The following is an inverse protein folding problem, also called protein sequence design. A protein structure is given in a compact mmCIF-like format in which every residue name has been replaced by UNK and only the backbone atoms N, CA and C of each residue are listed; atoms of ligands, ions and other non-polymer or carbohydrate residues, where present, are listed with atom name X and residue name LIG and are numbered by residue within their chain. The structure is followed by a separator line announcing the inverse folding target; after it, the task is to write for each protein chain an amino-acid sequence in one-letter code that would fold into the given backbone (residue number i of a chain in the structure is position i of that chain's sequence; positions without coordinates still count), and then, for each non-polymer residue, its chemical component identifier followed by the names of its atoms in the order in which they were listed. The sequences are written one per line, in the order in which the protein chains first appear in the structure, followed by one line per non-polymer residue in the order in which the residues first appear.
data_IF_445542381246
#
_entry.id   IF_445542381246
#
_cell.length_a   1.000
_cell.length_b   1.000
_cell.length_c   1.000
_cell.angle_alpha   90.00
_cell.angle_beta   90.00
_cell.angle_gamma   90.00
#
_symmetry.space_group_name_H-M   'P 1'
#
loop_
_entity.id
_entity.type
_entity.pdbx_description
1 polymer ?
#
# COMPACT_ATOMS: atom_id res chain seq x y z
N UNK A 1 -6.97 -22.38 -46.35
CA UNK A 1 -6.72 -21.35 -45.92
C UNK A 1 -7.33 -20.60 -45.20
N UNK A 2 -6.67 -20.70 -43.79
CA UNK A 2 -7.40 -19.62 -43.03
C UNK A 2 -6.06 -19.18 -41.86
N UNK A 3 -5.96 -17.61 -41.27
CA UNK A 3 -4.51 -17.00 -40.81
C UNK A 3 -4.54 -17.33 -39.13
N UNK A 4 -3.61 -17.79 -38.66
CA UNK A 4 -3.72 -17.97 -37.45
C UNK A 4 -3.27 -16.66 -37.13
N UNK A 5 -3.94 -15.88 -36.35
CA UNK A 5 -3.43 -14.06 -35.96
C UNK A 5 -2.63 -14.03 -35.29
N UNK A 6 -1.32 -14.44 -34.65
CA UNK A 6 -0.38 -14.45 -33.63
C UNK A 6 0.23 -12.88 -33.32
N UNK A 7 -0.89 -11.68 -33.29
CA UNK A 7 -0.32 -10.49 -32.83
C UNK A 7 -1.27 -9.73 -31.76
N UNK A 8 -0.98 -10.16 -30.54
CA UNK A 8 -2.13 -9.70 -29.77
C UNK A 8 -1.14 -10.04 -28.27
N UNK A 9 -0.21 -10.65 -28.04
CA UNK A 9 0.37 -10.96 -26.74
C UNK A 9 1.24 -9.15 -26.37
N UNK A 10 2.06 -8.48 -26.96
CA UNK A 10 2.27 -7.67 -27.01
C UNK A 10 1.83 -6.17 -27.08
N UNK A 11 0.93 -6.04 -27.52
CA UNK A 11 0.64 -4.69 -27.45
C UNK A 11 -0.50 -4.61 -26.24
N UNK A 12 -1.10 -6.02 -25.82
CA UNK A 12 -2.05 -5.65 -24.66
C UNK A 12 -0.51 -5.83 -23.23
N UNK A 13 0.04 -6.71 -23.63
CA UNK A 13 1.40 -6.05 -22.61
C UNK A 13 1.97 -5.03 -21.81
N UNK A 14 1.82 -4.14 -23.05
CA UNK A 14 2.51 -2.52 -23.69
C UNK A 14 1.46 -1.82 -22.64
N UNK A 15 0.01 -1.88 -23.16
CA UNK A 15 -1.20 -1.11 -22.73
C UNK A 15 -1.25 -0.86 -21.16
N UNK A 16 -1.09 -2.43 -20.42
CA UNK A 16 -0.99 -2.62 -18.94
C UNK A 16 -0.06 -2.07 -18.26
N UNK A 17 1.15 -2.10 -18.70
CA UNK A 17 2.25 -1.79 -18.08
C UNK A 17 1.94 0.10 -18.09
N UNK A 18 1.22 0.68 -19.45
CA UNK A 18 0.99 2.10 -19.82
C UNK A 18 -0.18 2.31 -18.27
N UNK A 19 -0.75 1.77 -18.02
CA UNK A 19 -1.81 2.23 -17.05
C UNK A 19 -1.37 1.95 -15.53
N UNK A 20 -0.25 1.10 -15.25
CA UNK A 20 0.32 1.36 -13.86
C UNK A 20 1.39 2.69 -14.35
N UNK A 21 1.77 2.73 -14.98
CA UNK A 21 2.87 3.99 -15.35
C UNK A 21 1.99 5.48 -14.93
N UNK A 22 0.55 5.13 -15.44
CA UNK A 22 -0.17 6.63 -15.74
C UNK A 22 -1.01 6.96 -14.18
N UNK A 23 -0.90 5.42 -13.58
CA UNK A 23 -1.30 5.55 -12.13
C UNK A 23 -0.21 6.06 -11.05
N UNK A 24 1.05 5.48 -11.23
CA UNK A 24 2.24 6.45 -10.80
C UNK A 24 2.08 7.68 -11.00
N UNK A 25 2.17 8.66 -12.17
CA UNK A 25 1.84 9.91 -12.62
C UNK A 25 1.12 10.65 -11.60
N UNK A 26 -0.15 9.96 -12.10
CA UNK A 26 -1.28 10.72 -11.04
C UNK A 26 -1.34 10.76 -9.61
N UNK A 27 -0.76 9.39 -9.07
CA UNK A 27 -0.17 9.81 -7.59
C UNK A 27 1.31 10.52 -7.37
N UNK A 28 2.24 11.47 -8.24
CA UNK A 28 2.54 12.48 -8.20
C UNK A 28 2.20 13.64 -8.51
N UNK A 29 0.90 13.68 -8.83
CA UNK A 29 0.13 14.41 -9.79
C UNK A 29 -0.92 15.15 -8.71
N UNK A 30 -1.14 14.65 -6.99
CA UNK A 30 -2.02 14.18 -6.65
C UNK A 30 -3.83 13.96 -6.96
N UNK A 31 -3.80 13.19 -8.49
CA UNK A 31 -4.91 13.03 -8.32
C UNK A 31 -5.43 11.59 -8.18
N UNK A 32 -5.21 11.10 -6.85
CA UNK A 32 -5.68 10.00 -6.48
C UNK A 32 -6.76 9.17 -6.78
N UNK A 33 -7.96 9.57 -6.70
CA UNK A 33 -8.99 9.11 -7.91
C UNK A 33 -8.51 8.50 -8.93
N UNK A 34 -8.12 9.11 -10.04
CA UNK A 34 -8.04 8.70 -11.17
C UNK A 34 -6.71 7.77 -11.28
N UNK A 35 -5.82 8.19 -10.22
CA UNK A 35 -4.87 6.61 -9.99
C UNK A 35 -5.37 5.55 -9.90
N UNK A 36 -6.17 5.12 -8.84
CA UNK A 36 -6.95 4.29 -8.68
C UNK A 36 -7.34 3.54 -9.86
N UNK A 37 -8.35 4.30 -10.56
CA UNK A 37 -9.15 3.93 -11.33
C UNK A 37 -8.28 3.52 -12.83
N UNK A 38 -6.81 3.93 -12.82
CA UNK A 38 -5.74 3.16 -13.33
C UNK A 38 -5.20 1.76 -13.29
N UNK A 39 -4.54 1.70 -11.73
CA UNK A 39 -4.48 0.46 -11.59
C UNK A 39 -4.94 -0.34 -11.57
N UNK A 40 -6.65 -0.34 -11.37
CA UNK A 40 -7.89 -0.89 -11.64
C UNK A 40 -8.14 -1.56 -13.15
N UNK A 41 -7.46 -0.62 -13.78
CA UNK A 41 -7.39 -0.79 -15.30
C UNK A 41 -6.05 -1.85 -15.27
N UNK A 42 -4.80 -1.88 -14.87
CA UNK A 42 -3.83 -2.33 -14.64
C UNK A 42 -3.87 -3.90 -14.55
N UNK A 43 -4.43 -3.92 -12.73
CA UNK A 43 -4.36 -5.22 -12.26
C UNK A 43 -5.04 -6.44 -13.07
N UNK A 44 -5.28 -6.71 -13.90
CA UNK A 44 -6.08 -7.66 -14.51
C UNK A 44 -5.11 -8.22 -15.49
N UNK A 45 -4.65 -7.78 -16.04
CA UNK A 45 -3.59 -8.01 -16.80
C UNK A 45 -2.47 -8.34 -15.87
N UNK A 46 -1.92 -8.06 -14.87
CA UNK A 46 -0.69 -8.50 -14.34
C UNK A 46 -1.26 -10.01 -13.40
N UNK A 47 -2.36 -10.48 -13.50
CA UNK A 47 -2.70 -11.62 -12.31
C UNK A 47 -1.92 -12.47 -12.03
N UNK A 48 -0.97 -13.16 -12.89
CA UNK A 48 -0.16 -14.06 -12.98
C UNK A 48 1.21 -13.65 -13.01
N UNK A 49 1.78 -12.40 -12.40
CA UNK A 49 2.48 -11.56 -12.07
C UNK A 49 2.47 -10.68 -10.85
N UNK A 50 2.86 -11.33 -9.67
CA UNK A 50 2.47 -11.65 -8.35
C UNK A 50 3.64 -10.10 -7.57
N UNK A 51 4.49 -10.38 -8.69
CA UNK A 51 5.56 -8.82 -8.11
C UNK A 51 4.73 -7.88 -8.36
N UNK A 52 4.28 -7.88 -9.48
CA UNK A 52 3.44 -6.45 -10.34
C UNK A 52 2.17 -6.01 -9.70
N UNK A 53 1.58 -7.31 -9.22
CA UNK A 53 0.07 -7.31 -8.24
C UNK A 53 0.10 -6.48 -7.24
N UNK A 54 1.64 -7.27 -6.72
CA UNK A 54 1.74 -6.50 -5.31
C UNK A 54 1.86 -5.01 -5.12
N UNK A 55 2.89 -4.39 -6.45
CA UNK A 55 3.21 -2.97 -6.73
C UNK A 55 1.58 -1.98 -7.36
N UNK A 56 1.01 -2.70 -7.57
CA UNK A 56 -0.38 -2.35 -8.12
C UNK A 56 -1.32 -2.16 -6.72
N UNK A 57 -1.29 -3.26 -6.04
CA UNK A 57 -1.74 -2.93 -4.80
C UNK A 57 -1.63 -1.75 -3.87
N UNK A 58 -0.23 -2.38 -3.29
CA UNK A 58 0.94 -1.02 -3.12
C UNK A 58 0.38 0.39 -3.62
N UNK A 59 0.56 0.70 -4.65
CA UNK A 59 -0.25 2.03 -5.06
C UNK A 59 -1.58 2.21 -5.22
N UNK A 60 -2.40 1.48 -5.08
CA UNK A 60 -4.03 1.49 -4.67
C UNK A 60 -3.66 1.78 -3.05
N UNK A 61 -3.14 1.59 -2.33
CA UNK A 61 -3.05 1.52 -0.36
C UNK A 61 -2.66 3.33 -0.64
N UNK A 62 -1.50 3.37 -0.71
CA UNK A 62 -1.14 4.72 -0.93
C UNK A 62 -2.55 6.03 -1.35
N UNK A 63 -3.01 5.65 -2.74
CA UNK A 63 -3.89 6.40 -3.17
C UNK A 63 -5.17 6.53 -2.46
N UNK A 64 -5.96 5.42 -1.90
CA UNK A 64 -7.28 5.46 -0.38
C UNK A 64 -6.32 5.99 0.71
N UNK A 65 -4.99 6.12 1.14
CA UNK A 65 -4.17 6.80 1.76
C UNK A 65 -4.94 8.48 2.76
N UNK A 66 -4.33 8.96 0.62
CA UNK A 66 -4.38 10.52 0.41
C UNK A 66 -5.38 10.98 -0.08
N UNK A 67 -6.40 9.59 0.20
CA UNK A 67 -8.00 9.91 -0.15
C UNK A 67 -8.83 9.90 1.49
N UNK A 68 -8.31 9.64 2.43
CA UNK A 68 -8.33 9.55 3.66
C UNK A 68 -9.43 8.10 4.22
N UNK A 69 -8.90 7.61 2.92
CA UNK A 69 -9.98 6.03 3.34
C UNK A 69 -9.26 5.27 3.73
N UNK A 70 -8.69 5.04 5.43
CA UNK A 70 -7.68 4.39 5.46
C UNK A 70 -8.02 3.02 5.85
N UNK A 71 -9.40 2.29 5.91
CA UNK A 71 -9.68 1.23 5.65
C UNK A 71 -9.69 0.41 4.76
N UNK A 72 -9.93 1.36 3.34
CA UNK A 72 -9.58 0.78 1.80
C UNK A 72 -8.06 0.38 1.76
N UNK A 73 -7.10 1.90 2.10
CA UNK A 73 -5.74 1.64 2.78
C UNK A 73 -4.95 0.38 3.10
N UNK A 74 -5.54 0.38 4.64
CA UNK A 74 -4.94 -1.02 4.88
C UNK A 74 -5.49 -2.31 4.56
N UNK A 75 -6.69 -2.29 3.57
CA UNK A 75 -7.47 -3.84 2.54
C UNK A 75 -6.40 -3.81 1.90
N UNK A 76 -5.92 -3.14 0.87
CA UNK A 76 -5.29 -3.07 -0.60
C UNK A 76 -3.75 -3.38 -0.08
N UNK A 77 -3.20 -2.94 1.30
CA UNK A 77 -1.78 -3.49 1.75
C UNK A 77 -2.01 -4.90 2.25
N UNK A 78 -2.61 -5.19 3.02
CA UNK A 78 -3.06 -6.74 3.18
C UNK A 78 -3.42 -7.90 2.40
N UNK A 79 -4.02 -7.53 1.03
CA UNK A 79 -3.98 -8.07 -0.33
C UNK A 79 -2.46 -8.06 -0.78
N UNK A 80 -1.53 -7.26 -0.60
CA UNK A 80 -0.60 -7.61 -0.98
C UNK A 80 0.52 -8.22 -0.22
N UNK A 81 0.51 -8.19 1.63
CA UNK A 81 0.97 -8.77 2.03
C UNK A 81 0.59 -10.64 2.23
N UNK A 82 -0.93 -11.08 1.65
CA UNK A 82 -1.14 -12.02 1.44
C UNK A 82 -0.65 -13.10 0.20
N UNK A 83 -0.02 -12.24 -0.59
CA UNK A 83 0.29 -12.92 -1.92
C UNK A 83 1.68 -13.29 -1.46
N UNK A 84 2.67 -12.34 -0.96
CA UNK A 84 4.38 -12.45 -0.64
C UNK A 84 4.37 -11.42 0.21
N UNK A 85 4.60 -12.04 1.66
CA UNK A 85 4.86 -11.28 2.28
C UNK A 85 6.04 -11.05 2.66
N UNK A 86 6.90 -11.64 2.07
CA UNK A 86 8.41 -11.60 2.05
C UNK A 86 9.03 -10.35 0.64
N UNK A 87 8.13 -9.70 -0.34
CA UNK A 87 8.03 -8.92 -1.49
C UNK A 87 7.19 -7.55 -1.02
N UNK A 88 6.69 -7.52 0.33
CA UNK A 88 6.48 -5.96 0.80
C UNK A 88 7.72 -5.84 1.69
N UNK A 89 7.50 -4.49 1.01
CA UNK A 89 8.91 -3.69 1.33
C UNK A 89 8.51 -2.48 2.75
N UNK A 90 9.44 -2.43 3.77
CA UNK A 90 9.10 -1.67 4.68
C UNK A 90 8.51 -0.66 4.73
N UNK A 91 8.96 0.73 3.41
CA UNK A 91 7.96 1.63 3.37
C UNK A 91 6.45 1.76 3.55
N UNK A 92 5.96 0.43 2.82
CA UNK A 92 4.54 -0.22 2.41
C UNK A 92 3.86 -0.45 4.18
N UNK A 93 4.51 -1.08 4.72
CA UNK A 93 4.11 -1.47 6.13
C UNK A 93 4.41 -0.15 7.41
N UNK A 94 5.25 0.65 6.73
CA UNK A 94 5.19 2.21 7.20
C UNK A 94 3.81 2.78 7.22
N UNK A 95 3.68 2.74 5.98
CA UNK A 95 2.39 3.69 5.80
C UNK A 95 0.90 2.73 5.95
N UNK A 96 0.76 1.73 5.75
CA UNK A 96 -0.05 0.90 6.60
C UNK A 96 -0.20 1.01 8.02
N UNK A 97 0.84 1.37 8.64
CA UNK A 97 1.18 1.55 10.43
C UNK A 97 0.69 3.27 10.38
N UNK A 98 0.65 3.86 9.42
CA UNK A 98 0.00 5.17 9.43
C UNK A 98 -1.47 5.73 9.48
N UNK A 99 -1.82 4.56 8.20
CA UNK A 99 -3.59 4.05 8.22
C UNK A 99 -4.01 3.77 9.62
N UNK A 100 -3.23 2.95 9.82
CA UNK A 100 -4.07 2.43 11.42
C UNK A 100 -3.73 2.99 12.42
N UNK A 101 -2.64 4.40 12.83
CA UNK A 101 -2.79 5.56 13.51
C UNK A 101 -3.64 6.52 13.38
N UNK A 102 -4.22 6.14 12.46
CA UNK A 102 -5.25 7.87 12.01
C UNK A 102 -6.54 7.18 12.17
N UNK A 103 -6.65 5.79 12.14
CA UNK A 103 -8.08 4.87 12.71
C UNK A 103 -7.97 4.97 14.12
N UNK A 104 -6.91 5.34 15.21
CA UNK A 104 -6.65 5.06 16.47
C UNK A 104 -6.51 3.81 16.63
N UNK A 105 -5.77 2.79 15.79
CA UNK A 105 -6.02 1.42 16.24
C UNK A 105 -4.46 1.28 16.25
N UNK A 106 -4.07 2.35 17.62
CA UNK A 106 -3.02 2.19 17.69
C UNK A 106 -1.46 0.80 18.07
N UNK A 107 -2.43 -0.14 18.90
CA UNK A 107 -1.61 -1.43 18.70
C UNK A 107 -1.33 -2.22 17.52
N UNK A 108 -2.20 -1.80 16.27
CA UNK A 108 -1.61 -2.48 15.21
C UNK A 108 -0.68 -1.45 14.03
N UNK A 109 -0.68 -0.23 14.64
CA UNK A 109 -0.14 0.68 14.21
C UNK A 109 1.49 0.22 14.37
N UNK A 110 1.52 0.17 15.55
CA UNK A 110 2.99 -0.28 16.69
C UNK A 110 3.53 -1.59 15.85
N UNK A 111 2.92 -2.33 15.67
CA UNK A 111 2.83 -3.42 15.18
C UNK A 111 3.97 -3.62 13.50
N UNK A 112 3.00 -2.72 12.87
CA UNK A 112 3.63 -2.09 11.62
C UNK A 112 4.88 -1.66 11.23
N UNK A 113 4.87 -0.54 11.94
CA UNK A 113 5.97 0.26 12.44
C UNK A 113 7.18 -1.13 12.49
N UNK A 114 7.33 -1.84 13.20
CA UNK A 114 8.55 -2.73 14.05
C UNK A 114 8.95 -3.60 13.02
N UNK A 115 7.88 -4.52 12.37
CA UNK A 115 7.98 -4.85 11.20
C UNK A 115 8.38 -3.89 9.90
N UNK A 116 7.83 -2.63 9.85
CA UNK A 116 8.21 -2.14 8.52
C UNK A 116 10.02 -2.37 9.13
N UNK A 117 10.95 -2.32 10.06
CA UNK A 117 12.13 -1.78 10.36
C UNK A 117 13.27 -3.10 9.32
N UNK A 118 13.05 -3.85 9.32
CA UNK A 118 13.95 -5.18 9.04
C UNK A 118 13.92 -5.15 7.04
N UNK A 119 12.79 -4.35 6.96
CA UNK A 119 12.19 -4.63 5.49
C UNK A 119 13.37 -3.21 4.27
N UNK A 120 14.09 -3.34 4.30
CA UNK A 120 14.90 -2.44 3.78
C UNK A 120 14.39 -0.74 3.88
N UNK A 121 14.14 -0.54 5.11
CA UNK A 121 13.96 0.73 5.52
C UNK A 121 15.54 1.72 5.62
N UNK A 122 15.70 2.94 5.23
CA UNK A 122 17.09 3.83 5.52
C UNK A 122 17.09 3.86 6.88
N UNK A 123 18.39 4.26 7.57
CA UNK A 123 18.31 4.96 9.56
C UNK A 123 18.03 5.89 9.64
N UNK A 124 17.37 6.74 8.49
CA UNK A 124 16.30 7.42 8.72
C UNK A 124 14.79 7.39 8.88
N UNK A 125 14.36 6.81 7.89
CA UNK A 125 13.01 5.36 7.69
C UNK A 125 13.12 5.43 8.74
N UNK A 126 13.44 4.43 9.56
CA UNK A 126 13.81 3.66 11.04
C UNK A 126 13.68 4.29 11.94
N UNK A 127 14.65 5.56 12.08
CA UNK A 127 14.31 6.90 13.19
C UNK A 127 12.76 7.57 13.32
N UNK A 128 12.15 7.58 11.85
CA UNK A 128 10.50 7.98 11.95
C UNK A 128 9.74 6.86 12.43
N UNK A 129 10.37 5.38 12.15
CA UNK A 129 9.73 4.54 12.63
C UNK A 129 9.38 4.10 14.10
N UNK A 130 9.92 4.66 15.05
CA UNK A 130 10.61 4.50 16.31
C UNK A 130 10.03 5.19 17.06
N UNK A 131 10.17 6.73 16.94
CA UNK A 131 9.21 8.02 17.13
C UNK A 131 7.89 7.65 17.05
N UNK A 132 7.03 7.40 15.44
CA UNK A 132 5.66 6.83 15.56
C UNK A 132 5.45 5.90 16.64
N UNK A 133 5.86 4.88 16.66
CA UNK A 133 5.80 3.91 17.84
C UNK A 133 5.79 4.56 19.43
N UNK A 134 6.89 5.62 19.57
CA UNK A 134 6.80 6.03 20.64
C UNK A 134 5.61 7.18 20.68
N UNK A 135 4.73 7.70 19.63
CA UNK A 135 3.35 8.70 19.69
C UNK A 135 2.51 7.64 20.60
N UNK A 136 2.17 6.55 19.22
CA UNK A 136 1.48 5.24 19.20
C UNK A 136 1.03 5.26 20.79
N UNK A 137 2.34 4.55 21.40
CA UNK A 137 2.15 4.10 22.44
C UNK A 137 1.50 5.28 23.71
N UNK A 138 2.19 6.46 23.59
CA UNK A 138 1.38 7.28 24.43
C UNK A 138 0.04 7.82 23.84
N UNK A 139 -0.80 7.71 23.28
CA UNK A 139 -2.01 7.70 22.60
C UNK A 139 -2.38 6.49 23.28
N UNK A 140 -2.21 5.21 23.44
CA UNK A 140 -2.65 4.16 23.55
C UNK A 140 -2.95 4.69 25.00
N UNK A 141 -1.94 4.76 25.71
CA UNK A 141 -1.98 4.73 26.70
C UNK A 141 -2.99 5.97 27.81
N UNK A 142 -3.10 7.09 27.09
CA UNK A 142 -3.99 8.22 27.40
C UNK A 142 -5.74 7.46 27.28
N UNK A 143 -5.87 6.91 25.61
CA UNK A 143 -7.06 6.21 25.37
C UNK A 143 -7.44 4.96 26.67
N UNK A 144 -6.54 3.99 26.83
CA UNK A 144 -6.86 3.20 27.78
C UNK A 144 -7.17 4.07 29.66
N UNK A 145 -6.55 4.58 30.03
CA UNK A 145 -7.06 5.91 31.28
C UNK A 145 -7.92 6.52 30.73
N UNK A 146 -8.18 7.02 29.60
CA UNK A 146 -10.05 7.19 29.31
C UNK A 146 -10.79 6.63 29.36
N UNK A 147 -11.12 5.57 28.86
CA UNK A 147 -11.47 4.25 29.09
C UNK A 147 -12.19 4.13 30.45
N UNK A 148 -10.92 3.63 30.87
CA UNK A 148 -11.12 3.22 32.77
C UNK A 148 -11.68 4.18 33.37
N UNK A 149 -11.99 5.62 33.28
CA UNK A 149 -12.44 6.64 33.89
C UNK A 149 -13.96 6.87 33.23
N UNK A 150 -14.65 6.08 32.80
CA UNK A 150 -15.90 5.87 32.12
C UNK A 150 -16.44 4.66 32.71
#
# INVERSE_FOLDING_TARGET
ANPIISANSSSVANQDISWYNQGIQLMEDGKYREALSSFDRALPSFANDDQMVIRILNGRGNAYYFLEDYPACVESYHKAMMIDPSNVRGQTLYNMGTAYAEMERFPDAIKCYEQSMPRGLSEEEKKRAKEQIRRCTILEKERKKKLARR
#
